data_IF_835900216400
#
_entry.id   IF_835900216400
#
_cell.length_a   1.000
_cell.length_b   1.000
_cell.length_c   1.000
_cell.angle_alpha   90.00
_cell.angle_beta   90.00
_cell.angle_gamma   90.00
#
_symmetry.space_group_name_H-M   'P 1'
#
loop_
_entity.id
_entity.type
_entity.pdbx_description
1 polymer ?
#
# COMPACT_ATOMS: atom_id res chain seq x y z
N UNK A 1 -11.13 -50.75 -35.69
CA UNK A 1 -10.35 -49.63 -34.62
C UNK A 1 -11.19 -48.69 -34.72
N UNK A 2 -11.53 -48.63 -32.91
CA UNK A 2 -11.82 -47.13 -32.87
C UNK A 2 -10.78 -46.20 -32.68
N UNK A 3 -11.04 -44.98 -33.29
CA UNK A 3 -9.89 -43.64 -33.06
C UNK A 3 -10.44 -43.02 -31.93
N UNK A 4 -9.46 -42.21 -31.09
CA UNK A 4 -9.27 -41.58 -30.01
C UNK A 4 -10.13 -40.54 -30.38
N UNK A 5 -11.10 -40.74 -28.89
CA UNK A 5 -11.68 -39.37 -28.60
C UNK A 5 -10.99 -37.88 -28.74
N UNK A 6 -11.53 -36.95 -29.16
CA UNK A 6 -10.93 -35.26 -29.05
C UNK A 6 -10.54 -35.04 -27.26
N UNK A 7 -9.89 -34.91 -26.25
CA UNK A 7 -9.67 -34.19 -25.20
C UNK A 7 -10.23 -33.10 -25.48
N UNK A 8 -11.24 -32.94 -24.01
CA UNK A 8 -11.93 -31.73 -23.41
C UNK A 8 -10.51 -30.17 -23.03
N UNK A 9 -10.84 -29.21 -23.37
CA UNK A 9 -9.79 -28.25 -22.88
C UNK A 9 -9.71 -28.36 -21.32
N UNK A 10 -9.04 -28.11 -20.62
CA UNK A 10 -9.32 -28.02 -19.43
C UNK A 10 -9.16 -26.54 -19.14
N UNK A 11 -9.89 -26.56 -18.56
CA UNK A 11 -10.63 -25.06 -18.00
C UNK A 11 -9.28 -24.86 -16.70
N UNK A 12 -8.44 -23.85 -17.56
CA UNK A 12 -7.34 -23.03 -16.28
C UNK A 12 -7.65 -21.99 -15.78
N UNK A 13 -7.72 -22.45 -14.13
CA UNK A 13 -8.61 -21.98 -12.63
C UNK A 13 -8.16 -20.23 -13.08
N UNK A 14 -9.11 -19.51 -12.68
CA UNK A 14 -9.18 -18.10 -12.69
C UNK A 14 -8.65 -17.81 -10.93
N UNK A 15 -7.69 -16.95 -11.27
CA UNK A 15 -7.32 -16.58 -9.94
C UNK A 15 -8.26 -16.02 -8.60
N UNK A 16 -8.18 -16.95 -7.57
CA UNK A 16 -8.90 -16.72 -6.46
C UNK A 16 -8.44 -15.39 -5.98
N UNK A 17 -9.59 -14.24 -6.12
CA UNK A 17 -9.08 -12.52 -5.64
C UNK A 17 -9.22 -12.94 -3.94
N UNK A 18 -8.19 -12.87 -3.60
CA UNK A 18 -8.30 -12.71 -2.03
C UNK A 18 -8.75 -11.91 -1.27
N UNK A 19 -10.18 -11.59 -0.71
CA UNK A 19 -10.66 -10.26 -0.14
C UNK A 19 -9.78 -10.46 0.98
N UNK A 20 -9.05 -8.99 0.87
CA UNK A 20 -7.83 -8.52 2.31
C UNK A 20 -9.04 -7.52 2.87
N UNK A 21 -9.50 -8.51 4.38
CA UNK A 21 -9.91 -8.24 5.18
C UNK A 21 -9.64 -6.53 5.48
N UNK A 22 -10.60 -5.69 5.75
CA UNK A 22 -10.73 -4.26 6.08
C UNK A 22 -9.80 -4.04 7.22
N UNK A 23 -9.52 -2.57 8.01
CA UNK A 23 -8.87 -2.77 8.95
C UNK A 23 -10.05 -2.01 10.18
N UNK A 24 -9.87 -2.71 10.89
CA UNK A 24 -10.52 -2.26 12.20
C UNK A 24 -10.67 -0.71 12.89
N UNK A 25 -12.12 -0.12 12.23
CA UNK A 25 -12.56 1.27 12.33
C UNK A 25 -12.47 1.66 13.85
N UNK A 26 -11.70 2.32 14.45
CA UNK A 26 -12.11 3.08 15.52
C UNK A 26 -13.27 3.78 15.63
N UNK A 27 -13.93 3.43 16.99
CA UNK A 27 -15.37 3.79 17.35
C UNK A 27 -15.81 5.04 17.26
N UNK A 28 -14.49 5.92 17.14
CA UNK A 28 -15.10 7.64 16.89
C UNK A 28 -14.67 8.34 15.68
N UNK A 29 -14.71 7.21 14.29
CA UNK A 29 -14.52 8.03 13.09
C UNK A 29 -13.34 8.64 12.77
N UNK A 30 -12.69 9.18 13.82
CA UNK A 30 -11.60 10.26 13.74
C UNK A 30 -9.97 9.43 13.29
N UNK A 31 -9.95 9.65 11.54
CA UNK A 31 -9.25 9.35 11.04
C UNK A 31 -7.93 9.62 11.80
N UNK A 32 -7.32 9.76 12.83
CA UNK A 32 -6.18 10.23 13.48
C UNK A 32 -5.33 10.12 12.19
N UNK A 33 -4.77 11.54 11.63
CA UNK A 33 -3.75 11.57 10.64
C UNK A 33 -2.58 11.21 10.84
N UNK A 34 -1.99 10.38 10.74
CA UNK A 34 -0.94 10.64 11.07
C UNK A 34 0.60 11.33 10.56
N UNK A 35 1.39 11.90 11.17
CA UNK A 35 1.94 13.14 10.39
C UNK A 35 2.99 12.59 9.59
N UNK A 36 2.99 13.17 8.04
CA UNK A 36 3.84 12.79 7.15
C UNK A 36 5.14 13.65 6.98
N UNK A 37 6.29 12.68 6.65
CA UNK A 37 7.34 13.64 6.49
C UNK A 37 7.59 14.35 5.23
N UNK A 38 8.09 15.37 5.34
CA UNK A 38 8.35 16.26 4.14
C UNK A 38 9.56 16.08 3.33
N UNK A 39 9.98 17.08 2.57
CA UNK A 39 11.22 17.05 2.01
C UNK A 39 12.57 17.44 3.13
N UNK A 40 12.13 18.17 4.17
CA UNK A 40 12.39 19.18 5.14
C UNK A 40 12.58 18.54 6.79
N UNK A 41 11.42 17.59 6.61
CA UNK A 41 11.02 16.39 7.97
C UNK A 41 11.46 15.28 8.01
N UNK A 42 11.75 14.20 8.59
CA UNK A 42 11.63 13.01 9.06
C UNK A 42 11.07 12.50 9.99
N UNK A 43 10.53 10.92 10.81
CA UNK A 43 10.42 11.00 11.76
C UNK A 43 11.20 10.36 12.35
N UNK A 44 11.05 9.99 13.27
CA UNK A 44 11.86 9.91 14.96
C UNK A 44 10.99 9.06 15.67
N UNK A 45 11.62 7.75 15.72
CA UNK A 45 11.50 6.49 17.25
C UNK A 45 11.32 7.63 18.38
N UNK A 46 10.62 8.34 19.71
CA UNK A 46 11.30 8.83 20.82
C UNK A 46 11.66 7.78 21.50
N UNK A 47 11.06 6.12 21.19
CA UNK A 47 11.86 5.04 22.66
C UNK A 47 13.47 4.77 22.16
N UNK A 48 13.26 4.54 20.68
CA UNK A 48 14.69 3.84 20.58
C UNK A 48 15.71 4.46 19.74
N UNK A 49 15.46 6.11 19.20
CA UNK A 49 15.82 6.92 18.57
C UNK A 49 16.69 6.67 17.05
N UNK A 50 15.02 5.38 16.80
CA UNK A 50 15.67 4.97 15.25
C UNK A 50 14.89 6.26 13.96
N UNK A 51 15.13 5.83 12.96
CA UNK A 51 15.65 7.35 11.91
C UNK A 51 15.48 7.29 10.37
N UNK A 52 15.73 5.90 10.27
CA UNK A 52 15.58 4.91 8.93
C UNK A 52 14.29 3.83 8.83
N UNK A 53 14.10 3.63 9.36
CA UNK A 53 13.36 2.15 9.50
C UNK A 53 11.59 2.38 9.99
N UNK A 54 10.90 2.39 8.93
CA UNK A 54 9.85 2.50 9.98
C UNK A 54 8.57 1.65 8.42
N UNK A 55 7.78 0.71 9.49
CA UNK A 55 6.85 0.05 8.07
C UNK A 55 5.30 0.90 8.11
N UNK A 56 5.13 1.09 6.95
CA UNK A 56 4.22 2.53 6.97
C UNK A 56 2.70 1.48 6.35
N UNK A 57 1.82 2.00 6.57
CA UNK A 57 0.88 1.18 6.34
C UNK A 57 -0.63 2.66 5.87
N UNK A 58 -0.75 2.39 4.29
CA UNK A 58 -1.39 3.53 3.22
C UNK A 58 -2.96 2.63 2.80
N UNK A 59 -3.94 3.66 2.70
CA UNK A 59 -5.14 3.97 1.73
C UNK A 59 -4.89 4.79 0.66
N UNK A 60 -4.57 4.18 -0.86
CA UNK A 60 -4.78 5.39 -1.78
C UNK A 60 -5.93 4.84 -2.49
N UNK A 61 -6.34 5.58 -3.19
CA UNK A 61 -7.38 5.97 -4.43
C UNK A 61 -6.68 6.57 -5.46
N UNK A 62 -7.00 5.29 -6.76
CA UNK A 62 -6.61 5.78 -7.50
C UNK A 62 -6.99 5.43 -8.98
N UNK A 63 -7.21 6.29 -9.78
CA UNK A 63 -7.84 5.71 -10.95
C UNK A 63 -7.20 5.94 -12.48
N UNK A 64 -7.13 4.84 -12.73
CA UNK A 64 -6.38 4.09 -13.82
C UNK A 64 -7.02 4.10 -15.40
N UNK A 65 -6.09 4.49 -16.37
CA UNK A 65 -6.68 3.96 -17.87
C UNK A 65 -6.00 2.72 -18.01
N UNK A 66 -6.64 1.72 -17.82
CA UNK A 66 -6.16 0.50 -18.31
C UNK A 66 -7.04 0.05 -19.78
N UNK A 67 -5.63 0.00 -20.95
CA UNK A 67 -5.78 -0.83 -22.37
C UNK A 67 -5.90 -2.09 -21.93
N UNK A 68 -6.65 -2.62 -22.79
CA UNK A 68 -7.09 -4.31 -22.80
C UNK A 68 -6.62 -4.69 -24.08
N UNK A 69 -5.74 -5.06 -24.94
CA UNK A 69 -5.49 -5.42 -25.88
C UNK A 69 -6.47 -6.68 -26.40
N UNK A 70 -6.68 -7.26 -27.79
CA UNK A 70 -7.98 -8.00 -28.45
C UNK A 70 -7.79 -9.46 -27.74
N UNK A 71 -6.66 -10.36 -27.06
CA UNK A 71 -6.83 -10.89 -25.92
C UNK A 71 -7.12 -10.73 -24.49
N UNK A 72 -6.70 -9.51 -24.48
CA UNK A 72 -7.14 -9.57 -23.11
C UNK A 72 -6.47 -9.15 -22.36
N UNK A 73 -5.34 -8.78 -22.80
CA UNK A 73 -3.90 -8.59 -22.09
C UNK A 73 -3.94 -7.35 -21.22
N UNK A 74 -4.13 -6.96 -20.04
CA UNK A 74 -3.83 -5.79 -19.74
C UNK A 74 -2.94 -4.72 -19.61
N UNK A 75 -2.98 -3.72 -19.78
CA UNK A 75 -1.66 -2.39 -19.77
C UNK A 75 -2.53 -1.30 -19.20
N UNK A 76 -2.04 -1.16 -18.02
CA UNK A 76 -1.91 0.51 -17.77
C UNK A 76 -1.44 1.36 -18.15
N UNK A 77 -2.05 2.52 -18.95
CA UNK A 77 -1.31 3.67 -19.64
C UNK A 77 -1.56 4.79 -18.89
N UNK A 78 -2.14 5.01 -18.33
CA UNK A 78 -2.27 6.12 -17.42
C UNK A 78 -2.66 5.67 -15.85
N UNK A 79 -2.11 6.23 -14.87
CA UNK A 79 -2.44 6.02 -13.51
C UNK A 79 -2.47 7.80 -12.75
N UNK A 80 -3.83 7.98 -12.70
CA UNK A 80 -3.65 9.55 -11.23
C UNK A 80 -4.16 8.69 -10.09
N UNK A 81 -3.03 8.60 -8.78
CA UNK A 81 -3.63 9.19 -7.16
C UNK A 81 -4.61 10.41 -6.53
N UNK A 82 -5.66 9.82 -6.58
CA UNK A 82 -7.06 11.00 -6.60
C UNK A 82 -6.70 11.43 -5.05
N UNK A 83 -6.15 10.08 -3.71
CA UNK A 83 -6.17 10.50 -2.65
C UNK A 83 -5.24 9.63 -2.38
N UNK A 84 -4.74 9.79 -1.25
CA UNK A 84 -3.93 8.95 -0.23
C UNK A 84 -3.54 9.26 0.90
N UNK A 85 -3.83 8.41 2.12
CA UNK A 85 -4.05 8.49 3.60
C UNK A 85 -2.75 7.06 4.57
N UNK A 86 -2.30 8.17 5.05
CA UNK A 86 -0.75 7.00 6.02
C UNK A 86 -1.53 6.84 7.16
N UNK A 87 -2.10 5.43 7.22
CA UNK A 87 -2.78 5.20 8.55
C UNK A 87 -2.35 4.83 9.04
N UNK A 88 -0.92 4.17 9.45
CA UNK A 88 -0.20 3.40 10.64
C UNK A 88 1.42 3.70 10.36
N UNK A 89 2.19 4.09 11.41
CA UNK A 89 3.51 4.20 11.24
C UNK A 89 4.54 3.58 12.18
N UNK A 90 5.16 2.21 12.07
CA UNK A 90 5.77 1.52 13.23
C UNK A 90 7.32 1.27 13.12
N UNK A 91 7.77 2.08 13.75
CA UNK A 91 9.18 1.52 14.18
C UNK A 91 9.57 0.26 13.97
N UNK A 92 9.89 -0.05 13.16
CA UNK A 92 10.89 -1.77 12.60
C UNK A 92 11.51 -1.85 13.19
N UNK A 93 12.41 -1.64 14.59
CA UNK A 93 13.64 -1.93 14.93
C UNK A 93 12.84 -2.11 16.79
N UNK A 94 11.81 -1.64 17.45
CA UNK A 94 11.51 -1.81 18.76
C UNK A 94 9.35 -2.18 18.69
N UNK A 95 8.97 -2.22 17.40
CA UNK A 95 7.40 -2.36 17.24
C UNK A 95 6.69 -0.74 17.58
N UNK A 96 7.38 -0.10 18.26
CA UNK A 96 6.05 1.23 18.53
C UNK A 96 5.71 1.84 17.73
N UNK A 97 4.36 2.30 18.01
CA UNK A 97 3.08 2.88 16.87
C UNK A 97 2.72 4.05 17.52
N UNK A 98 3.07 4.23 18.73
CA UNK A 98 2.42 5.76 19.57
C UNK A 98 3.74 6.80 19.99
N UNK A 99 4.66 6.42 19.01
CA UNK A 99 6.21 6.82 19.32
C UNK A 99 6.59 7.79 18.76
N UNK A 100 6.08 7.92 17.58
CA UNK A 100 6.53 8.74 16.15
C UNK A 100 6.80 9.97 16.43
N UNK A 101 7.24 10.46 15.73
CA UNK A 101 7.57 12.05 15.54
C UNK A 101 8.25 12.76 14.14
N UNK A 102 7.93 13.80 13.96
CA UNK A 102 8.31 14.95 12.83
C UNK A 102 9.48 15.49 13.48
N UNK A 103 10.84 15.43 12.94
CA UNK A 103 11.74 16.16 13.33
C UNK A 103 12.34 16.77 12.03
N UNK A 104 13.16 18.10 12.33
CA UNK A 104 13.60 18.75 11.25
C UNK A 104 14.71 17.50 10.34
N UNK A 105 15.05 17.61 8.61
CA UNK A 105 16.01 17.10 8.47
C UNK A 105 17.38 17.82 8.70
N UNK A 106 18.66 17.00 8.59
CA UNK A 106 20.05 18.38 8.57
C UNK A 106 19.76 18.33 7.52
N UNK A 107 19.84 20.21 7.47
CA UNK A 107 19.85 21.20 6.26
C UNK A 107 19.00 21.49 5.89
N UNK A 108 17.62 21.16 6.20
CA UNK A 108 16.11 22.13 6.01
C UNK A 108 16.38 23.62 6.02
N UNK A 109 17.34 23.99 6.77
CA UNK A 109 17.49 25.31 6.98
C UNK A 109 18.60 25.89 6.66
N UNK A 110 18.69 25.93 5.78
CA UNK A 110 20.67 26.27 5.40
C UNK A 110 20.57 27.19 3.77
#
# INVERSE_FOLDING_TARGET
>A
MPGPLPGHPQSEGAPRVEVVERPDHDKDGTMTTVPQPTADTRWRCTLCGNLTRFDVTRSSKVVEYVHLDLAGEPTVEEREVVSETIESVRCRWCNAVDRIELVDRPGAGS
#
